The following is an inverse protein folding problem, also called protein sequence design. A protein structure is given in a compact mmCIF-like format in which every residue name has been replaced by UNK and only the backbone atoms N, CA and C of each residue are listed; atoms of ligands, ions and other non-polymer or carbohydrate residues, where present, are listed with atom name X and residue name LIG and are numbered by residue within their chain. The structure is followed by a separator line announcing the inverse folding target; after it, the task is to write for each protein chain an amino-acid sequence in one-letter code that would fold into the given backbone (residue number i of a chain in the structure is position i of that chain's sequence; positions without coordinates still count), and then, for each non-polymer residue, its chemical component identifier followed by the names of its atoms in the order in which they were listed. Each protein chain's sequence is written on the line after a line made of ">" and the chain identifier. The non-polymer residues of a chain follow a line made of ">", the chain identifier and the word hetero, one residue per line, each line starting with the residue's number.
data_IF_746352001788
#
_entry.id   IF_746352001788
#
_cell.length_a   1.000
_cell.length_b   1.000
_cell.length_c   1.000
_cell.angle_alpha   90.00
_cell.angle_beta   90.00
_cell.angle_gamma   90.00
#
_symmetry.space_group_name_H-M   'P 1'
#
loop_
_entity.id
_entity.type
_entity.pdbx_description
1 polymer ?
#
# COMPACT_ATOMS: atom_id res chain seq x y z
N UNK A 1 -9.32 6.77 9.38
CA UNK A 1 -8.79 6.51 8.50
C UNK A 1 -9.05 5.51 7.96
N UNK A 2 -9.43 5.62 6.61
CA UNK A 2 -9.38 4.54 5.54
C UNK A 2 -8.79 4.20 4.26
N UNK A 3 -9.32 3.54 3.84
CA UNK A 3 -8.52 3.34 2.53
C UNK A 3 -8.84 4.34 1.20
N UNK A 4 -9.68 4.83 1.45
CA UNK A 4 -9.67 6.43 0.29
C UNK A 4 -9.06 7.19 0.86
N UNK A 5 -9.08 7.58 2.02
CA UNK A 5 -8.10 8.33 2.95
C UNK A 5 -7.11 8.30 2.47
N UNK A 6 -6.64 7.21 2.55
CA UNK A 6 -4.71 6.95 2.64
C UNK A 6 -4.46 7.31 0.81
N UNK A 7 -5.75 6.62 -0.03
CA UNK A 7 -5.01 6.63 -1.20
C UNK A 7 -4.87 8.45 -1.56
N UNK A 8 -6.18 9.16 -0.77
CA UNK A 8 -5.89 10.60 -1.42
C UNK A 8 -5.10 11.10 -0.64
N UNK A 9 -4.34 11.16 0.98
CA UNK A 9 -3.12 11.17 1.56
C UNK A 9 -1.78 11.13 0.65
N UNK A 10 -1.77 9.72 0.17
CA UNK A 10 -0.64 9.43 -0.92
C UNK A 10 -0.69 10.38 -1.64
N UNK A 11 -1.19 10.71 -2.70
CA UNK A 11 -1.66 11.02 -3.88
C UNK A 11 -0.96 12.68 -3.72
N UNK A 12 -1.97 13.11 -2.56
CA UNK A 12 -1.01 14.41 -2.59
C UNK A 12 0.57 14.57 -2.13
N UNK A 13 0.67 13.47 -1.27
CA UNK A 13 2.02 13.68 -0.67
C UNK A 13 3.07 13.81 -1.73
N UNK A 14 2.72 12.91 -2.45
CA UNK A 14 3.64 12.03 -3.53
C UNK A 14 3.28 13.06 -4.91
N UNK A 15 2.31 13.70 -5.05
CA UNK A 15 2.35 14.39 -6.53
C UNK A 15 1.82 13.37 -7.06
N UNK A 16 1.08 12.60 -7.01
CA UNK A 16 0.59 11.29 -7.75
C UNK A 16 -1.12 11.25 -8.09
N UNK A 17 -1.13 10.76 -9.11
CA UNK A 17 -2.59 10.46 -9.31
C UNK A 17 -3.40 10.25 -8.52
N UNK A 18 -4.96 9.93 -8.28
CA UNK A 18 -5.41 9.16 -7.05
C UNK A 18 -5.38 7.49 -7.75
N UNK A 19 -5.25 7.48 -9.06
CA UNK A 19 -5.37 5.89 -9.60
C UNK A 19 -3.68 4.95 -9.25
N UNK A 20 -2.97 6.42 -9.45
CA UNK A 20 -1.30 5.37 -9.71
C UNK A 20 -1.06 5.55 -7.75
N UNK A 21 -1.82 6.49 -6.94
CA UNK A 21 -1.55 5.99 -5.72
C UNK A 21 -2.28 5.15 -5.28
N UNK A 22 -3.75 4.27 -5.77
CA UNK A 22 -4.57 2.99 -5.43
C UNK A 22 -3.88 2.28 -5.56
N UNK A 23 -3.01 1.98 -6.92
CA UNK A 23 -2.05 1.18 -7.42
C UNK A 23 -0.83 0.74 -6.38
N UNK A 24 -0.39 1.79 -5.93
CA UNK A 24 0.75 1.80 -5.23
C UNK A 24 0.43 1.22 -3.94
N UNK A 25 -0.63 1.34 -3.12
CA UNK A 25 -1.09 0.95 -2.35
C UNK A 25 -1.47 -0.34 -1.96
N UNK A 26 -2.32 -0.76 -3.41
CA UNK A 26 -3.04 -2.34 -3.68
C UNK A 26 -1.73 -3.02 -3.22
N UNK A 27 -0.24 -2.55 -4.35
CA UNK A 27 0.78 -3.31 -4.68
C UNK A 27 1.22 -3.74 -3.15
N UNK A 28 1.27 -2.66 -2.33
CA UNK A 28 1.68 -2.13 -0.96
C UNK A 28 1.23 -3.63 0.60
N UNK A 29 0.10 -3.18 -0.22
CA UNK A 29 -1.08 -4.25 0.80
C UNK A 29 -0.43 -5.51 0.30
N UNK A 30 -0.48 -6.07 -0.82
CA UNK A 30 -0.48 -7.03 -1.39
C UNK A 30 0.96 -7.94 -0.45
N UNK A 31 2.01 -6.72 -0.81
CA UNK A 31 3.11 -7.45 -0.57
C UNK A 31 3.16 -7.68 1.19
N UNK A 32 2.59 -7.07 1.62
CA UNK A 32 2.38 -7.16 3.32
C UNK A 32 1.47 -8.42 3.64
N UNK A 33 0.63 -9.07 2.76
CA UNK A 33 -0.51 -9.79 2.90
C UNK A 33 0.80 -10.77 2.86
N UNK A 34 1.24 -10.89 1.70
CA UNK A 34 2.11 -12.06 1.32
C UNK A 34 3.37 -12.30 2.45
N UNK A 35 3.59 -11.25 2.75
CA UNK A 35 4.92 -11.50 3.95
C UNK A 35 3.98 -12.13 5.02
N UNK A 36 3.27 -11.83 5.36
CA UNK A 36 2.42 -12.42 6.92
C UNK A 36 2.16 -13.86 6.13
N UNK A 37 1.57 -14.07 5.18
CA UNK A 37 1.52 -15.38 5.03
C UNK A 37 2.69 -16.22 4.60
N UNK A 38 3.92 -16.09 4.64
CA UNK A 38 4.85 -16.82 4.59
C UNK A 38 5.85 -16.35 5.94
N UNK A 39 5.28 -15.59 7.02
CA UNK A 39 5.66 -14.87 8.15
C UNK A 39 7.20 -16.00 8.62
N UNK A 40 7.42 -17.43 8.40
CA UNK A 40 8.17 -18.13 8.98
C UNK A 40 9.23 -17.80 8.12
N UNK A 41 9.53 -17.32 6.90
CA UNK A 41 10.43 -17.46 5.80
C UNK A 41 10.77 -15.70 5.81
N UNK A 42 10.20 -14.49 7.00
CA UNK A 42 10.42 -13.54 7.03
C UNK A 42 11.71 -13.67 7.81
N UNK A 43 12.81 -12.93 7.76
CA UNK A 43 13.84 -12.56 8.26
C UNK A 43 14.29 -10.83 8.64
N UNK A 44 13.17 -10.00 9.05
CA UNK A 44 13.28 -8.91 8.80
C UNK A 44 14.14 -8.39 10.34
#
# INVERSE_FOLDING_TARGET
>A
LNKTELIEALAHETEMSKAAAGRAIDALLEIITKSVVKKQDVQL
#
